data_IF_671889680980
#
_entry.id   IF_671889680980
#
_cell.length_a   1.000
_cell.length_b   1.000
_cell.length_c   1.000
_cell.angle_alpha   90.00
_cell.angle_beta   90.00
_cell.angle_gamma   90.00
#
_symmetry.space_group_name_H-M   'P 1'
#
loop_
_entity.id
_entity.type
_entity.pdbx_description
1 polymer ?
#
# COMPACT_ATOMS: atom_id res chain seq x y z
N UNK A 1 -20.17 7.74 -16.21
CA UNK A 1 -19.25 7.11 -15.29
C UNK A 1 -19.03 6.16 -14.67
N UNK A 2 -18.25 4.40 -14.67
CA UNK A 2 -18.73 3.65 -13.73
C UNK A 2 -17.38 3.38 -12.82
N UNK A 3 -17.89 3.36 -11.33
CA UNK A 3 -17.11 3.12 -10.27
C UNK A 3 -15.88 1.85 -10.35
N UNK A 4 -15.14 1.67 -10.57
CA UNK A 4 -14.20 0.81 -10.99
C UNK A 4 -13.61 0.31 -9.64
N UNK A 5 -13.30 1.43 -8.19
CA UNK A 5 -13.00 0.87 -6.95
C UNK A 5 -13.72 1.83 -5.93
N UNK A 6 -13.85 0.90 -4.87
CA UNK A 6 -14.20 -0.17 -4.80
C UNK A 6 -15.05 -0.70 -5.54
N UNK A 7 -14.83 -2.22 -6.23
CA UNK A 7 -15.95 -3.30 -6.93
C UNK A 7 -17.09 -3.33 -6.44
N UNK A 8 -18.12 -3.34 -6.99
CA UNK A 8 -19.62 -3.49 -6.38
C UNK A 8 -19.92 -5.50 -7.31
N UNK A 9 -20.90 -6.32 -6.64
CA UNK A 9 -21.48 -6.86 -6.97
C UNK A 9 -22.01 -6.38 -8.78
N UNK A 10 -21.80 -5.62 -8.98
CA UNK A 10 -22.38 -5.73 -10.54
C UNK A 10 -21.25 -6.01 -11.47
N UNK A 11 -19.99 -5.20 -10.69
CA UNK A 11 -19.01 -4.76 -11.97
C UNK A 11 -17.48 -5.18 -11.48
N UNK A 12 -17.51 -6.65 -10.80
CA UNK A 12 -16.64 -7.23 -10.26
C UNK A 12 -15.34 -7.74 -11.33
N UNK A 13 -15.71 -7.80 -12.48
CA UNK A 13 -14.53 -7.80 -13.76
C UNK A 13 -14.22 -6.65 -14.44
N UNK A 14 -14.58 -5.49 -13.92
CA UNK A 14 -14.32 -4.02 -14.35
C UNK A 14 -12.35 -3.54 -13.57
N UNK A 15 -12.43 -4.61 -12.63
CA UNK A 15 -10.99 -4.23 -11.76
C UNK A 15 -9.77 -4.59 -12.54
N UNK A 16 -10.02 -5.22 -13.97
CA UNK A 16 -9.07 -5.83 -14.68
C UNK A 16 -8.81 -3.94 -15.33
N UNK A 17 -9.44 -3.15 -15.67
CA UNK A 17 -9.48 -2.01 -16.08
C UNK A 17 -8.24 -1.03 -14.98
N UNK A 18 -8.20 -1.35 -14.01
CA UNK A 18 -6.92 -0.66 -13.13
C UNK A 18 -5.59 -1.29 -13.62
N UNK A 19 -5.55 -1.97 -14.32
CA UNK A 19 -3.68 -2.32 -14.91
C UNK A 19 -3.24 -0.95 -15.11
N UNK A 20 -1.82 -0.96 -14.97
CA UNK A 20 -0.99 -0.18 -15.16
C UNK A 20 -0.07 -0.94 -16.67
N UNK A 21 0.12 -0.15 -17.54
CA UNK A 21 1.24 -0.65 -18.40
C UNK A 21 2.57 -1.26 -17.97
N UNK A 22 3.08 -1.51 -18.46
CA UNK A 22 4.92 -2.19 -18.08
C UNK A 22 5.83 -0.37 -17.91
N UNK A 23 5.52 0.40 -18.09
CA UNK A 23 6.33 1.70 -17.83
C UNK A 23 5.39 1.99 -16.42
N UNK A 24 4.35 1.69 -16.18
CA UNK A 24 3.40 2.53 -14.95
C UNK A 24 2.43 3.65 -15.39
N UNK A 25 2.19 3.70 -16.42
CA UNK A 25 0.89 4.53 -16.87
C UNK A 25 -0.16 3.40 -16.72
N UNK A 26 -1.50 4.39 -16.84
CA UNK A 26 -3.10 4.09 -16.63
C UNK A 26 -3.01 3.58 -18.12
N UNK A 27 -3.69 2.20 -18.24
CA UNK A 27 -4.23 0.91 -19.64
C UNK A 27 -5.61 2.11 -20.05
N UNK A 28 -6.15 2.50 -19.17
CA UNK A 28 -7.69 3.04 -19.53
C UNK A 28 -7.61 4.55 -18.72
N UNK A 29 -8.67 5.43 -18.97
CA UNK A 29 -8.46 6.92 -18.50
C UNK A 29 -9.54 6.89 -16.99
N UNK A 30 -8.57 6.59 -16.33
CA UNK A 30 -8.95 6.68 -14.65
C UNK A 30 -8.41 7.74 -14.22
N UNK A 31 -9.61 8.22 -12.44
CA UNK A 31 -9.56 9.38 -12.09
C UNK A 31 -9.90 9.15 -11.03
N UNK A 32 -9.42 9.90 -9.38
CA UNK A 32 -10.65 9.98 -8.66
C UNK A 32 -11.31 10.79 -8.36
N UNK A 33 -12.89 10.01 -7.76
CA UNK A 33 -14.06 10.51 -7.54
C UNK A 33 -14.41 10.82 -6.07
N UNK A 34 -13.39 11.08 -5.27
CA UNK A 34 -13.26 11.70 -3.85
C UNK A 34 -12.82 10.14 -2.86
N UNK A 35 -12.98 10.26 -1.70
CA UNK A 35 -12.91 9.00 -0.44
C UNK A 35 -13.41 7.99 -0.72
N UNK A 36 -13.50 6.78 -0.41
CA UNK A 36 -14.30 5.54 0.07
C UNK A 36 -15.04 5.59 1.36
N UNK A 37 -16.27 6.46 1.19
CA UNK A 37 -17.18 6.90 2.70
C UNK A 37 -18.21 5.97 3.00
N UNK A 38 -18.25 4.68 2.26
CA UNK A 38 -18.83 2.61 2.85
C UNK A 38 -18.75 2.23 1.27
N UNK A 39 -18.49 0.74 1.93
CA UNK A 39 -17.85 -0.27 1.50
C UNK A 39 -19.37 -1.46 1.39
N UNK A 40 -19.97 -1.50 0.76
CA UNK A 40 -21.38 -3.01 0.89
C UNK A 40 -21.98 -2.59 2.27
N UNK A 41 -22.41 -1.24 2.29
CA UNK A 41 -23.20 -0.85 3.32
C UNK A 41 -22.50 -0.83 4.99
N UNK A 42 -20.90 -1.19 4.44
CA UNK A 42 -20.08 -0.71 5.82
C UNK A 42 -19.34 0.37 5.75
N UNK A 43 -19.53 1.21 7.00
CA UNK A 43 -18.61 2.78 6.97
C UNK A 43 -17.15 2.29 6.79
N UNK A 44 -16.53 3.23 6.22
CA UNK A 44 -14.58 3.16 5.77
C UNK A 44 -14.68 4.37 6.78
N UNK A 45 -14.53 5.43 5.40
CA UNK A 45 -14.32 7.11 5.79
C UNK A 45 -15.30 7.61 6.35
N UNK A 46 -16.47 7.58 6.08
CA UNK A 46 -17.48 8.49 6.28
C UNK A 46 -17.72 8.71 7.13
N UNK A 47 -17.58 8.08 8.64
CA UNK A 47 -17.87 8.53 9.71
C UNK A 47 -16.65 9.39 10.35
N UNK A 48 -15.60 9.50 9.83
CA UNK A 48 -14.71 10.50 10.15
C UNK A 48 -14.30 11.51 9.09
N UNK A 49 -15.03 11.65 7.74
CA UNK A 49 -15.65 12.69 7.03
C UNK A 49 -16.62 13.54 7.53
N UNK A 50 -17.56 12.81 8.37
CA UNK A 50 -18.79 13.34 8.99
C UNK A 50 -18.49 13.75 9.89
N UNK A 51 -17.42 13.92 10.94
CA UNK A 51 -17.10 14.19 12.33
C UNK A 51 -16.17 15.62 11.95
N UNK A 52 -15.50 15.19 10.74
CA UNK A 52 -14.60 16.41 10.39
C UNK A 52 -15.38 17.92 9.95
N UNK A 53 -16.89 17.52 9.43
CA UNK A 53 -17.96 18.08 8.35
C UNK A 53 -18.33 19.12 9.88
N UNK A 54 -18.51 18.26 10.77
CA UNK A 54 -19.19 18.54 11.92
C UNK A 54 -18.22 19.75 12.63
N UNK A 55 -16.74 19.75 12.88
CA UNK A 55 -15.78 20.68 13.23
C UNK A 55 -15.49 21.76 12.71
N UNK A 56 -15.63 21.68 11.12
CA UNK A 56 -16.08 22.67 10.09
C UNK A 56 -17.81 23.24 10.64
N UNK A 57 -18.67 22.92 10.97
CA UNK A 57 -19.99 23.72 11.00
C UNK A 57 -19.59 24.38 12.13
N UNK A 58 -18.93 23.57 12.80
CA UNK A 58 -18.85 24.27 14.58
C UNK A 58 -17.99 25.63 14.55
N UNK A 59 -17.15 25.52 13.34
CA UNK A 59 -15.66 26.50 13.04
C UNK A 59 -14.78 26.63 14.08
N UNK A 60 -14.63 24.85 14.70
CA UNK A 60 -13.53 24.84 15.10
C UNK A 60 -12.30 24.28 14.51
N UNK A 61 -12.50 24.31 13.59
CA UNK A 61 -11.66 23.87 12.37
C UNK A 61 -12.37 25.29 10.95
N UNK A 62 -11.28 25.46 10.29
CA UNK A 62 -12.11 26.70 8.83
C UNK A 62 -12.19 25.72 7.64
N UNK A 63 -11.54 24.58 7.75
CA UNK A 63 -11.94 23.56 5.99
C UNK A 63 -11.30 22.54 6.47
N UNK A 64 -11.83 21.28 5.76
CA UNK A 64 -11.57 19.78 5.46
C UNK A 64 -11.91 19.53 4.19
N UNK A 65 -10.69 18.76 3.74
CA UNK A 65 -10.09 18.65 2.37
C UNK A 65 -9.66 16.92 2.38
N UNK A 66 -10.97 16.09 1.90
CA UNK A 66 -10.62 14.38 1.81
C UNK A 66 -9.73 14.47 0.34
N UNK A 67 -8.76 14.25 0.64
CA UNK A 67 -7.16 14.03 -0.45
C UNK A 67 -7.78 13.02 -0.86
N UNK A 68 -8.75 12.45 -2.28
CA UNK A 68 -8.08 11.17 -2.52
C UNK A 68 -7.48 11.06 -3.79
N UNK A 69 -6.61 10.16 -4.04
CA UNK A 69 -5.65 9.94 -4.73
C UNK A 69 -5.22 8.64 -5.62
N UNK A 70 -5.06 8.36 -6.53
CA UNK A 70 -4.50 7.01 -7.40
C UNK A 70 -4.32 6.41 -6.67
N UNK A 71 -4.03 5.51 -5.88
CA UNK A 71 -3.44 4.42 -5.04
C UNK A 71 -2.66 3.43 -5.65
N UNK A 72 -3.00 3.45 -6.85
CA UNK A 72 -2.34 2.60 -8.32
C UNK A 72 -0.58 3.13 -8.14
N UNK A 73 0.06 4.35 -8.24
CA UNK A 73 1.04 5.08 -8.27
C UNK A 73 1.80 5.38 -7.02
N UNK A 74 3.28 5.29 -7.40
CA UNK A 74 3.81 5.81 -6.06
C UNK A 74 4.05 7.24 -5.50
N UNK A 75 4.16 7.46 -4.34
CA UNK A 75 3.81 8.67 -3.82
C UNK A 75 5.16 10.23 -4.58
N UNK A 76 6.02 9.96 -5.57
CA UNK A 76 6.75 10.80 -6.30
C UNK A 76 5.90 10.72 -7.19
N UNK A 77 5.31 9.90 -8.09
CA UNK A 77 4.30 10.26 -9.16
C UNK A 77 3.29 11.02 -8.62
N UNK A 78 2.45 10.24 -7.76
CA UNK A 78 1.55 11.57 -7.06
C UNK A 78 1.69 12.95 -7.47
N UNK A 79 3.00 13.38 -6.35
CA UNK A 79 3.42 14.79 -6.01
C UNK A 79 4.08 15.10 -7.62
N UNK A 80 4.34 14.54 -8.60
CA UNK A 80 4.52 14.75 -9.76
C UNK A 80 3.76 15.15 -11.32
N UNK A 81 3.19 14.63 -10.86
CA UNK A 81 1.69 14.34 -12.07
C UNK A 81 0.53 14.78 -10.97
N UNK A 82 0.41 15.32 -10.28
CA UNK A 82 -0.86 15.32 -9.29
C UNK A 82 -2.15 14.90 -9.20
N UNK A 83 -3.13 15.07 -8.66
CA UNK A 83 -3.82 13.99 -8.84
C UNK A 83 -5.23 13.85 -9.54
N UNK A 84 -6.18 13.34 -10.65
CA UNK A 84 -6.61 13.51 -11.65
C UNK A 84 -7.60 13.61 -11.17
N UNK A 85 -8.89 14.37 -11.27
CA UNK A 85 -9.92 14.61 -11.03
C UNK A 85 -11.02 14.71 -12.48
N UNK A 86 -12.61 14.20 -11.90
CA UNK A 86 -13.02 14.38 -13.36
C UNK A 86 -12.85 15.59 -14.29
N UNK A 87 -12.60 16.48 -13.60
CA UNK A 87 -12.76 17.87 -13.63
C UNK A 87 -11.36 18.79 -14.43
N UNK A 88 -10.38 18.35 -13.86
CA UNK A 88 -9.22 18.48 -13.56
C UNK A 88 -8.02 17.85 -12.86
N UNK A 89 -7.03 18.37 -12.80
CA UNK A 89 -5.54 17.70 -12.41
C UNK A 89 -5.36 18.42 -11.54
N UNK A 90 -5.31 17.96 -10.24
CA UNK A 90 -4.97 18.89 -8.48
C UNK A 90 -3.27 18.59 -8.40
N UNK A 91 -2.80 19.14 -7.67
CA UNK A 91 -1.55 19.98 -7.35
C UNK A 91 -1.91 19.76 -5.96
N UNK A 92 -1.01 18.28 -5.36
CA UNK A 92 -1.07 17.72 -3.71
C UNK A 92 -0.75 19.24 -3.14
N UNK A 93 0.76 20.01 -3.64
CA UNK A 93 1.03 21.16 -2.56
C UNK A 93 0.30 22.83 -2.85
N UNK A 94 -0.52 22.69 -3.77
CA UNK A 94 -1.69 24.44 -4.03
C UNK A 94 -2.49 23.80 -3.32
N UNK A 95 -2.82 22.46 -2.92
CA UNK A 95 -4.12 22.11 -2.09
C UNK A 95 -3.82 22.44 -0.78
N UNK A 96 -2.70 22.22 -0.47
CA UNK A 96 -2.06 22.22 1.08
C UNK A 96 -2.26 24.09 1.10
N UNK A 97 -1.18 24.39 0.29
CA UNK A 97 -1.29 25.98 0.37
C UNK A 97 -2.40 26.44 0.42
N UNK A 98 -3.65 26.38 -0.20
CA UNK A 98 -4.83 26.99 -0.62
C UNK A 98 -5.26 26.66 0.74
N UNK A 99 -5.38 25.67 1.58
CA UNK A 99 -5.85 25.24 2.56
C UNK A 99 -5.27 26.09 4.26
N UNK A 100 -4.30 25.78 3.78
CA UNK A 100 -2.82 27.25 4.95
C UNK A 100 -3.49 28.23 5.00
N UNK A 101 -3.56 28.92 3.83
CA UNK A 101 -4.25 30.23 3.45
C UNK A 101 -5.92 30.48 3.92
N UNK A 102 -6.43 29.40 4.00
CA UNK A 102 -7.91 30.03 4.71
C UNK A 102 -8.06 29.92 5.90
N UNK A 103 -6.81 28.71 6.35
CA UNK A 103 -6.62 28.67 7.83
C UNK A 103 -6.29 30.21 8.73
N UNK A 104 -6.76 30.11 10.10
CA UNK A 104 -6.54 31.00 10.82
C UNK A 104 -4.89 30.93 11.44
N UNK A 105 -4.62 29.80 11.94
CA UNK A 105 -3.04 29.69 11.81
C UNK A 105 -2.17 29.69 10.85
N UNK A 106 -3.07 29.95 9.49
CA UNK A 106 -1.84 29.57 8.52
C UNK A 106 -0.92 28.23 8.31
N UNK A 107 -1.63 27.43 8.96
CA UNK A 107 -1.23 26.18 9.33
C UNK A 107 -2.29 24.93 8.59
N UNK A 108 -1.70 23.78 8.43
CA UNK A 108 -2.62 22.48 8.05
C UNK A 108 -1.90 21.66 8.76
N UNK A 109 -3.24 20.67 9.39
CA UNK A 109 -2.82 19.35 9.78
C UNK A 109 -3.11 18.15 8.98
N UNK A 110 -2.09 17.10 8.56
CA UNK A 110 -1.98 15.85 7.89
C UNK A 110 -2.76 14.90 8.99
N UNK A 111 -3.62 14.29 8.72
CA UNK A 111 -4.40 12.95 8.72
C UNK A 111 -4.19 11.73 8.37
N UNK A 112 -3.37 10.61 8.07
CA UNK A 112 -3.57 9.84 7.49
C UNK A 112 -3.30 8.53 8.04
N UNK A 113 -4.14 7.98 7.07
CA UNK A 113 -4.61 6.00 6.79
C UNK A 113 -3.41 5.62 6.04
N UNK A 114 -3.15 3.91 6.90
CA UNK A 114 -2.16 3.22 5.89
C UNK A 114 -1.37 3.70 5.23
N UNK A 115 -1.18 3.15 3.76
CA UNK A 115 -0.78 3.76 2.67
C UNK A 115 -0.55 5.58 2.72
N UNK A 116 -1.63 5.89 2.99
CA UNK A 116 -1.38 7.43 2.95
C UNK A 116 -0.57 8.61 3.68
N UNK A 117 -0.12 7.49 4.92
CA UNK A 117 1.14 7.89 5.98
C UNK A 117 2.26 7.77 5.19
N UNK A 118 2.72 6.70 4.19
CA UNK A 118 3.65 7.03 3.37
C UNK A 118 3.52 8.00 2.61
N UNK A 119 2.16 8.29 1.90
CA UNK A 119 2.08 9.72 0.65
C UNK A 119 2.68 11.03 2.25
N UNK A 120 1.66 11.16 2.97
CA UNK A 120 2.04 11.76 3.91
C UNK A 120 3.52 12.41 3.97
N UNK A 121 4.77 11.58 4.37
CA UNK A 121 6.07 12.05 4.83
C UNK A 121 6.67 12.33 2.87
N UNK A 122 5.88 11.70 2.06
CA UNK A 122 6.53 12.12 0.53
C UNK A 122 6.08 13.89 0.27
N UNK A 123 4.67 14.22 0.70
CA UNK A 123 4.32 15.41 1.11
C UNK A 123 5.15 16.26 1.59
N UNK A 124 5.58 16.01 2.70
CA UNK A 124 6.28 17.13 3.95
C UNK A 124 7.73 16.90 3.50
N UNK A 125 8.50 16.07 2.68
CA UNK A 125 9.22 16.45 2.17
C UNK A 125 9.77 17.35 1.65
N UNK A 126 8.56 17.12 0.29
CA UNK A 126 8.48 17.82 -0.93
C UNK A 126 8.60 19.41 -0.38
N UNK A 127 7.52 19.86 0.48
CA UNK A 127 7.53 20.74 1.41
C UNK A 127 8.39 21.20 2.07
N UNK A 128 9.06 20.57 2.72
CA UNK A 128 10.62 21.34 2.79
C UNK A 128 11.68 21.23 2.32
N UNK A 129 11.92 20.86 0.84
CA UNK A 129 13.06 21.00 0.07
C UNK A 129 11.98 22.17 -0.87
N UNK A 130 11.08 22.67 -0.69
CA UNK A 130 10.33 23.84 -1.25
C UNK A 130 10.55 25.16 -0.28
N UNK A 131 10.71 25.05 0.99
CA UNK A 131 11.32 25.87 2.16
C UNK A 131 9.51 26.21 2.80
N UNK A 132 8.77 25.27 2.61
CA UNK A 132 7.11 25.57 3.05
C UNK A 132 6.81 24.57 3.82
N UNK A 133 7.46 23.56 4.27
CA UNK A 133 7.20 22.87 6.06
C UNK A 133 6.77 23.51 7.19
N UNK A 134 6.45 25.35 6.66
CA UNK A 134 6.35 25.68 8.26
C UNK A 134 4.56 25.72 8.12
N UNK A 135 3.96 25.48 6.51
CA UNK A 135 2.87 25.41 6.21
C UNK A 135 1.80 24.00 7.20
N UNK A 136 2.96 23.45 7.99
CA UNK A 136 2.44 21.81 8.52
C UNK A 136 2.24 22.05 10.06
N UNK A 137 1.77 21.93 10.65
CA UNK A 137 1.39 22.38 12.39
C UNK A 137 1.77 20.80 12.76
N UNK A 138 0.83 19.84 12.32
CA UNK A 138 1.14 18.52 12.91
C UNK A 138 0.43 17.36 11.72
N UNK A 139 1.37 15.96 11.80
CA UNK A 139 1.08 15.00 10.74
C UNK A 139 0.86 13.84 11.72
N UNK A 140 -0.50 13.20 12.06
CA UNK A 140 -1.28 12.29 12.48
C UNK A 140 -0.96 11.00 11.05
N UNK A 141 -0.89 9.44 11.44
CA UNK A 141 -0.38 8.63 11.00
C UNK A 141 -1.19 7.38 11.90
N UNK A 142 -1.95 6.83 11.24
CA UNK A 142 -3.00 6.00 11.71
C UNK A 142 -2.62 4.92 10.97
N UNK A 143 -2.57 3.47 11.59
CA UNK A 143 -2.22 2.47 10.78
C UNK A 143 -0.84 2.00 10.17
N UNK A 144 -0.07 2.82 9.74
CA UNK A 144 0.86 3.24 8.78
C UNK A 144 1.77 2.06 8.38
N UNK A 145 1.88 1.12 7.92
CA UNK A 145 2.94 0.07 7.28
C UNK A 145 4.45 1.30 7.08
N UNK A 146 5.32 1.69 7.97
CA UNK A 146 6.38 2.69 7.48
C UNK A 146 7.39 1.49 6.96
N UNK A 147 7.44 0.18 6.95
CA UNK A 147 8.65 -0.80 6.65
C UNK A 147 7.90 -1.40 5.94
N UNK A 148 7.27 -0.98 5.37
CA UNK A 148 6.11 -2.66 4.24
C UNK A 148 5.48 -3.20 4.84
N UNK A 149 4.66 -4.23 4.88
CA UNK A 149 4.17 -5.11 5.29
C UNK A 149 4.06 -6.80 4.77
N UNK A 150 4.05 -7.64 5.57
CA UNK A 150 4.21 -9.40 5.12
C UNK A 150 2.99 -9.35 4.31
N UNK A 151 1.53 -8.80 4.87
CA UNK A 151 0.37 -8.68 3.82
C UNK A 151 0.36 -8.38 2.52
N UNK A 152 1.13 -7.56 1.84
CA UNK A 152 1.37 -7.00 0.66
C UNK A 152 1.89 -8.00 -0.29
N UNK A 153 2.66 -9.33 0.32
CA UNK A 153 3.61 -10.36 -0.31
C UNK A 153 2.57 -11.26 -1.04
N UNK A 154 1.52 -11.61 -0.25
CA UNK A 154 0.46 -12.52 -0.70
C UNK A 154 -0.45 -11.72 -1.74
N UNK A 155 -0.54 -10.65 -1.55
CA UNK A 155 -1.38 -9.75 -2.32
C UNK A 155 -1.01 -9.45 -4.24
N UNK A 156 0.46 -9.34 -3.95
CA UNK A 156 1.27 -9.07 -5.14
C UNK A 156 1.60 -10.79 -6.06
N UNK A 157 2.02 -11.63 -4.96
CA UNK A 157 2.67 -13.10 -5.42
C UNK A 157 1.00 -13.88 -5.95
N UNK A 158 0.02 -13.79 -5.60
CA UNK A 158 -1.41 -14.51 -5.46
C UNK A 158 -2.74 -14.24 -5.63
N UNK A 159 -2.58 -12.56 -5.53
CA UNK A 159 -3.65 -11.56 -5.66
C UNK A 159 -4.45 -11.83 -4.45
N UNK A 160 -4.34 -12.04 -3.34
CA UNK A 160 -4.64 -12.40 -1.81
C UNK A 160 -4.91 -11.16 -1.59
N UNK A 161 -6.38 -10.73 -1.68
CA UNK A 161 -7.10 -9.53 -0.67
C UNK A 161 -7.10 -9.93 0.78
N UNK A 162 -6.75 -10.83 1.32
CA UNK A 162 -7.51 -11.16 2.57
C UNK A 162 -6.19 -10.18 3.67
N UNK A 163 -7.04 -9.28 3.86
CA UNK A 163 -6.51 -7.72 4.90
C UNK A 163 -6.28 -6.33 4.29
N UNK A 164 -5.74 -6.43 3.13
CA UNK A 164 -6.54 -4.80 2.28
C UNK A 164 -7.65 -4.53 1.83
N UNK A 165 -8.12 -3.83 2.32
CA UNK A 165 -9.15 -3.63 2.69
C UNK A 165 -10.40 -4.11 2.24
N UNK A 166 -11.07 -4.74 3.23
CA UNK A 166 -12.40 -5.53 3.22
C UNK A 166 -12.06 -6.53 2.22
N UNK A 167 -11.39 -7.98 2.92
CA UNK A 167 -11.11 -9.34 1.90
C UNK A 167 -12.52 -9.57 0.91
N UNK A 168 -12.60 -8.70 -0.09
CA UNK A 168 -13.70 -8.84 -1.18
C UNK A 168 -13.22 -8.66 -2.27
N UNK A 169 -13.71 -9.33 -3.03
CA UNK A 169 -15.26 -9.28 -4.25
C UNK A 169 -14.25 -8.86 -5.83
N UNK A 170 -12.80 -8.94 -5.91
CA UNK A 170 -12.11 -8.64 -6.80
C UNK A 170 -11.92 -10.12 -6.96
N UNK A 171 -11.42 -10.84 -8.41
CA UNK A 171 -11.14 -11.82 -8.58
C UNK A 171 -9.79 -11.90 -8.40
N UNK A 172 -9.19 -13.10 -7.87
CA UNK A 172 -7.92 -12.89 -7.34
C UNK A 172 -6.46 -12.83 -8.65
N UNK A 173 -6.81 -13.16 -9.62
CA UNK A 173 -6.28 -13.21 -10.61
C UNK A 173 -6.06 -11.84 -11.31
N UNK A 174 -6.86 -11.06 -11.11
CA UNK A 174 -7.30 -9.70 -11.31
C UNK A 174 -6.76 -8.65 -10.63
N UNK A 175 -6.70 -9.24 -9.38
CA UNK A 175 -5.55 -8.59 -8.53
C UNK A 175 -3.95 -8.62 -8.41
N UNK A 176 -3.99 -9.94 -8.96
CA UNK A 176 -2.20 -10.60 -9.33
C UNK A 176 -2.26 -9.49 -10.48
N UNK A 177 -2.95 -9.68 -11.23
CA UNK A 177 -2.70 -8.93 -12.35
C UNK A 177 -2.77 -7.27 -12.76
N UNK A 178 -3.50 -6.50 -11.62
CA UNK A 178 -3.36 -5.04 -11.08
C UNK A 178 -1.76 -5.10 -10.11
N UNK A 179 -1.59 -5.61 -9.51
CA UNK A 179 -0.75 -5.72 -8.67
C UNK A 179 0.81 -5.85 -9.30
N UNK A 180 0.72 -6.23 -10.40
CA UNK A 180 2.21 -7.04 -11.47
C UNK A 180 2.88 -5.49 -11.73
N UNK A 181 2.32 -4.10 -12.20
CA UNK A 181 2.67 -3.05 -12.56
C UNK A 181 2.36 -2.05 -12.08
N UNK A 182 2.27 -2.33 -10.47
CA UNK A 182 1.60 -0.96 -9.58
C UNK A 182 2.47 -0.38 -8.27
N UNK A 183 3.25 0.61 -9.00
CA UNK A 183 4.57 0.52 -8.09
C UNK A 183 4.09 0.93 -6.17
N UNK A 184 2.77 1.36 -5.93
CA UNK A 184 2.76 1.35 -4.82
C UNK A 184 2.51 0.14 -3.86
N UNK A 185 1.93 -0.59 -4.76
CA UNK A 185 2.21 -2.35 -3.88
C UNK A 185 3.61 -2.73 -3.59
N UNK A 186 4.41 -2.39 -4.63
CA UNK A 186 6.08 -2.51 -4.51
C UNK A 186 6.12 -2.16 -3.05
N UNK A 187 5.62 -0.61 -2.82
CA UNK A 187 6.06 -0.01 -1.87
C UNK A 187 5.79 -0.44 -0.45
N UNK A 188 4.56 -0.95 -0.42
CA UNK A 188 3.85 -1.76 0.62
C UNK A 188 4.84 -3.23 0.62
N UNK A 189 5.61 -3.35 0.01
CA UNK A 189 6.58 -4.68 0.28
C UNK A 189 7.27 -4.93 1.74
N UNK A 190 7.76 -6.13 2.60
CA UNK A 190 8.81 -5.43 3.63
C UNK A 190 9.82 -5.33 2.94
N UNK A 191 10.56 -3.69 3.42
CA UNK A 191 11.67 -3.06 2.96
C UNK A 191 12.96 -3.84 3.89
N UNK A 192 14.48 -3.20 3.30
CA UNK A 192 15.73 -3.76 3.97
C UNK A 192 15.95 -3.97 5.33
N UNK A 193 14.64 -2.21 6.22
CA UNK A 193 14.79 -1.87 7.17
C UNK A 193 13.57 -2.83 8.34
N UNK A 194 13.20 -3.61 7.55
CA UNK A 194 11.80 -4.36 7.94
C UNK A 194 12.46 -5.62 8.47
N UNK A 195 13.44 -6.31 7.30
CA UNK A 195 14.68 -7.42 7.83
C UNK A 195 14.99 -7.60 8.54
N UNK A 196 15.79 -6.21 9.16
CA UNK A 196 16.67 -5.85 9.82
C UNK A 196 15.95 -5.73 11.31
N UNK A 197 14.65 -5.13 11.72
CA UNK A 197 13.91 -4.55 12.62
C UNK A 197 13.00 -5.77 13.32
N UNK A 198 12.81 -6.98 12.10
CA UNK A 198 11.85 -7.84 12.69
C UNK A 198 12.57 -9.35 12.51
N UNK A 199 12.10 -10.09 13.51
CA UNK A 199 12.91 -11.00 13.14
C UNK A 199 12.21 -11.96 12.69
N UNK A 200 11.02 -12.29 12.86
CA UNK A 200 9.65 -13.46 12.41
C UNK A 200 10.03 -13.42 10.62
N UNK A 201 10.22 -14.52 10.18
CA UNK A 201 10.26 -14.91 8.74
C UNK A 201 8.81 -14.08 7.70
N UNK A 202 9.26 -13.57 6.35
CA UNK A 202 8.14 -13.17 6.03
C UNK A 202 7.72 -14.38 4.99
N UNK A 203 8.48 -15.02 4.37
CA UNK A 203 7.82 -16.24 3.87
C UNK A 203 8.83 -17.62 4.46
N UNK A 204 7.86 -18.50 4.44
CA UNK A 204 8.22 -19.81 4.96
C UNK A 204 7.73 -21.27 4.01
N UNK A 205 8.51 -22.25 4.32
CA UNK A 205 8.41 -23.21 3.44
C UNK A 205 8.51 -24.91 4.50
N UNK A 206 7.09 -25.41 4.12
CA UNK A 206 7.17 -26.47 4.75
C UNK A 206 8.00 -27.76 4.52
N UNK A 207 8.51 -28.25 5.33
CA UNK A 207 9.57 -29.34 5.48
C UNK A 207 9.09 -30.65 5.25
N UNK A 208 7.84 -30.76 4.85
CA UNK A 208 7.24 -32.22 4.36
C UNK A 208 6.43 -32.17 2.92
N UNK A 209 6.89 -30.70 2.28
CA UNK A 209 6.08 -30.13 0.95
C UNK A 209 6.93 -30.36 0.47
N UNK A 210 7.08 -31.81 -0.97
CA UNK A 210 8.21 -31.80 -2.39
C UNK A 210 7.78 -30.63 -3.20
N UNK A 211 6.74 -29.70 -3.34
CA UNK A 211 6.67 -28.31 -4.17
C UNK A 211 7.56 -27.23 -3.43
N UNK A 212 7.88 -27.44 -2.01
CA UNK A 212 9.17 -26.45 -1.68
C UNK A 212 10.39 -26.46 -1.82
N UNK A 213 10.93 -27.80 -2.36
CA UNK A 213 12.35 -29.29 -2.12
C UNK A 213 13.26 -28.47 -2.43
N UNK A 214 12.80 -27.86 -3.66
CA UNK A 214 13.82 -26.83 -4.24
C UNK A 214 14.42 -25.49 -3.77
N UNK A 215 13.20 -24.83 -3.54
CA UNK A 215 13.62 -23.75 -2.43
C UNK A 215 14.06 -23.96 -1.24
N UNK A 216 13.65 -24.70 -0.58
CA UNK A 216 14.33 -25.41 1.17
C UNK A 216 15.55 -25.70 0.72
N UNK A 217 15.98 -26.24 -0.23
CA UNK A 217 17.66 -26.23 -0.91
C UNK A 217 18.24 -25.28 -1.58
N UNK A 218 17.97 -24.40 -2.08
CA UNK A 218 18.56 -22.82 -2.03
C UNK A 218 18.12 -22.06 -0.91
N UNK A 219 17.28 -21.44 -0.40
CA UNK A 219 17.57 -20.70 0.89
C UNK A 219 17.48 -21.09 2.24
N UNK A 220 17.08 -22.53 2.32
CA UNK A 220 16.66 -23.28 3.88
C UNK A 220 15.41 -23.21 3.96
N UNK A 221 14.62 -23.19 5.08
CA UNK A 221 13.30 -23.76 5.34
C UNK A 221 12.45 -21.86 5.46
N UNK A 222 13.50 -20.70 5.66
CA UNK A 222 12.66 -19.62 5.60
C UNK A 222 13.64 -18.51 4.68
N UNK A 223 12.81 -17.05 4.43
CA UNK A 223 13.05 -16.48 3.99
C UNK A 223 13.50 -15.12 4.76
N UNK A 224 14.63 -15.02 5.25
CA UNK A 224 15.11 -13.93 6.48
C UNK A 224 15.87 -13.11 6.25
N UNK A 225 16.24 -12.75 5.37
CA UNK A 225 17.18 -11.27 5.01
C UNK A 225 16.87 -10.70 4.02
N UNK A 226 16.77 -9.30 3.45
CA UNK A 226 16.07 -9.01 2.08
C UNK A 226 16.70 -9.32 0.98
N UNK A 227 17.78 -9.44 0.25
CA UNK A 227 18.32 -10.19 -0.56
C UNK A 227 17.92 -11.54 -0.63
N UNK A 228 17.28 -12.37 -0.01
CA UNK A 228 17.06 -13.77 -0.15
C UNK A 228 15.19 -13.60 -0.47
N UNK A 229 14.88 -12.37 -0.20
CA UNK A 229 13.53 -11.97 -0.29
C UNK A 229 13.78 -11.00 -1.76
N UNK A 230 14.36 -10.62 -2.51
CA UNK A 230 14.69 -10.08 -3.30
C UNK A 230 14.47 -11.06 -4.59
N UNK A 231 15.57 -12.16 -4.22
CA UNK A 231 15.63 -13.22 -5.38
C UNK A 231 14.52 -13.97 -5.30
N UNK A 232 13.60 -14.35 -4.31
CA UNK A 232 12.55 -14.96 -4.04
C UNK A 232 11.35 -14.37 -5.02
N UNK A 233 11.41 -13.24 -5.00
CA UNK A 233 10.20 -12.49 -5.61
C UNK A 233 10.54 -12.13 -7.06
N UNK A 234 11.87 -11.97 -7.06
CA UNK A 234 11.97 -12.30 -8.69
C UNK A 234 12.47 -13.16 -9.54
N UNK A 235 12.48 -14.31 -8.67
CA UNK A 235 12.43 -15.33 -9.56
C UNK A 235 14.00 -16.11 -9.48
N UNK A 236 14.58 -14.71 -9.16
CA UNK A 236 16.24 -15.29 -9.36
C UNK A 236 17.03 -16.24 -8.10
N UNK A 237 17.54 -17.11 -8.54
CA UNK A 237 18.54 -18.20 -7.75
C UNK A 237 17.88 -19.65 -7.76
N UNK A 238 16.74 -19.57 -7.92
CA UNK A 238 15.56 -21.04 -8.40
C UNK A 238 14.85 -20.35 -9.63
N UNK A 239 14.90 -21.02 -10.77
CA UNK A 239 14.36 -20.75 -11.64
C UNK A 239 12.80 -21.19 -11.87
N UNK A 240 12.26 -19.87 -11.53
CA UNK A 240 10.90 -20.21 -11.70
C UNK A 240 10.22 -20.12 -13.11
N UNK A 241 9.34 -20.57 -13.44
CA UNK A 241 8.35 -20.46 -14.70
C UNK A 241 7.49 -19.47 -14.14
N UNK A 242 7.08 -18.47 -15.04
CA UNK A 242 5.36 -17.16 -14.63
C UNK A 242 4.67 -18.25 -14.76
N UNK A 243 4.02 -17.99 -13.78
CA UNK A 243 2.50 -18.92 -13.91
C UNK A 243 1.68 -18.52 -14.76
N UNK A 244 0.55 -19.23 -14.88
CA UNK A 244 -0.41 -18.91 -15.84
C UNK A 244 -0.97 -17.67 -15.52
N UNK A 245 -1.89 -17.13 -15.96
CA UNK A 245 -3.23 -15.93 -14.85
C UNK A 245 -3.95 -16.74 -13.87
N UNK A 246 -4.44 -18.03 -14.23
CA UNK A 246 -5.56 -18.81 -13.24
C UNK A 246 -4.80 -19.29 -12.14
N UNK A 247 -2.84 -19.77 -12.37
CA UNK A 247 -2.68 -20.81 -11.33
C UNK A 247 -1.85 -19.47 -10.36
N UNK A 248 -3.08 -19.67 -9.20
CA UNK A 248 -3.01 -18.35 -8.88
C UNK A 248 -2.00 -19.04 -6.89
N UNK A 249 -1.94 -20.89 -6.96
CA UNK A 249 -1.08 -21.36 -6.04
C UNK A 249 0.55 -21.30 -6.18
N UNK A 250 0.66 -20.43 -7.36
CA UNK A 250 2.48 -20.82 -7.34
C UNK A 250 2.58 -19.31 -7.56
N UNK A 251 3.39 -18.72 -6.36
CA UNK A 251 3.88 -17.04 -6.73
C UNK A 251 4.43 -16.84 -8.34
N UNK A 252 4.06 -15.60 -8.11
CA UNK A 252 4.55 -14.80 -9.14
C UNK A 252 5.57 -13.80 -9.11
N UNK A 253 6.34 -14.13 -10.45
CA UNK A 253 7.42 -13.51 -10.38
C UNK A 253 7.59 -11.98 -10.62
N UNK A 254 8.05 -11.57 -9.89
CA UNK A 254 8.14 -9.79 -9.50
C UNK A 254 9.21 -9.00 -10.47
N UNK A 255 9.00 -7.65 -11.05
CA UNK A 255 9.53 -7.16 -11.60
C UNK A 255 10.58 -6.56 -10.71
N UNK A 256 12.01 -7.15 -11.13
CA UNK A 256 13.21 -6.44 -10.79
C UNK A 256 13.46 -5.04 -10.24
N UNK A 257 13.18 -4.41 -11.64
CA UNK A 257 13.44 -2.72 -11.60
C UNK A 257 12.08 -2.40 -10.55
N UNK A 258 10.87 -2.79 -10.73
CA UNK A 258 10.17 -1.82 -9.27
C UNK A 258 10.26 -1.88 -7.96
N UNK A 259 10.56 -3.60 -7.60
CA UNK A 259 11.06 -3.84 -5.89
C UNK A 259 11.91 -2.91 -5.93
N UNK A 260 13.57 -2.84 -6.97
CA UNK A 260 14.46 -1.88 -6.15
C UNK A 260 13.63 -0.41 -6.21
N UNK A 261 13.11 0.23 -7.08
CA UNK A 261 12.57 1.38 -7.12
C UNK A 261 11.82 1.31 -5.37
N UNK A 262 11.41 0.23 -4.95
CA UNK A 262 10.45 0.58 -3.61
C UNK A 262 11.32 0.24 -2.28
N UNK A 263 12.55 -0.10 -2.94
CA UNK A 263 13.53 -0.46 -1.73
C UNK A 263 14.43 1.08 -1.62
N UNK A 264 14.52 1.69 -2.98
CA UNK A 264 14.95 3.08 -2.56
C UNK A 264 14.32 3.79 -2.34
N UNK A 265 13.20 4.22 -2.27
CA UNK A 265 11.99 4.95 -1.70
C UNK A 265 12.04 4.65 -0.03
N UNK A 266 12.09 2.97 0.35
CA UNK A 266 12.15 2.72 1.55
C UNK A 266 13.62 3.56 2.09
N UNK A 267 14.50 3.40 1.32
CA UNK A 267 15.97 3.93 1.68
C UNK A 267 15.44 5.78 2.36
N UNK A 268 14.91 5.83 0.92
CA UNK A 268 15.24 7.76 1.43
C UNK A 268 13.93 7.87 2.45
N UNK A 269 13.25 7.26 2.88
CA UNK A 269 12.09 7.62 3.29
C UNK A 269 11.79 7.35 5.16
N UNK A 270 12.64 6.06 5.16
CA UNK A 270 12.78 5.25 6.63
C UNK A 270 13.94 6.31 7.66
N UNK A 271 14.76 6.61 6.93
CA UNK A 271 15.69 7.53 7.83
C UNK A 271 14.98 8.90 7.58
N UNK A 272 14.42 9.39 7.61
CA UNK A 272 13.70 10.50 7.27
C UNK A 272 13.08 10.95 8.37
N UNK A 273 14.33 12.57 8.56
CA UNK A 273 13.46 12.92 10.19
C UNK A 273 12.65 14.44 9.66
N UNK A 274 11.69 14.39 10.32
CA UNK A 274 10.49 15.55 10.10
C UNK A 274 10.95 16.39 10.84
N UNK A 275 10.71 18.03 10.38
CA UNK A 275 11.21 19.44 10.88
C UNK A 275 10.76 19.29 12.32
N UNK A 276 11.46 19.79 13.14
CA UNK A 276 11.24 19.77 14.65
C UNK A 276 10.17 20.59 15.42
N UNK A 277 9.57 21.68 14.40
CA UNK A 277 8.18 22.11 14.52
C UNK A 277 7.21 21.65 14.35
N UNK A 278 6.93 20.14 13.19
CA UNK A 278 5.85 19.58 13.14
C UNK A 278 5.53 18.44 14.12
N UNK A 279 4.16 18.28 14.74
CA UNK A 279 3.77 17.57 15.97
C UNK A 279 3.78 16.19 14.99
N UNK A 280 4.60 15.16 15.58
CA UNK A 280 4.25 13.58 14.96
C UNK A 280 3.68 13.05 15.61
N UNK A 281 2.57 12.42 15.39
CA UNK A 281 1.88 11.41 16.50
C UNK A 281 1.37 10.00 15.08
N UNK A 282 1.84 9.46 15.96
CA UNK A 282 1.48 7.78 15.43
C UNK A 282 1.03 6.50 16.11
N UNK A 283 -0.36 6.66 15.51
CA UNK A 283 -1.60 5.38 16.28
C UNK A 283 -1.28 4.43 15.57
N UNK A 284 -0.79 3.28 16.17
CA UNK A 284 -0.87 1.59 16.26
C UNK A 284 -1.90 1.19 16.85
N UNK A 285 -2.74 0.30 16.22
CA UNK A 285 -3.42 -0.96 17.00
C UNK A 285 -2.59 -1.93 16.96
N UNK A 286 -3.21 -2.71 17.98
CA UNK A 286 -2.88 -3.83 18.56
C UNK A 286 -3.77 -5.26 18.92
N UNK A 287 -3.49 -6.36 18.63
CA UNK A 287 -4.23 -7.15 19.19
C UNK A 287 -5.35 -7.99 18.60
N UNK A 288 -5.23 -7.46 17.00
CA UNK A 288 -6.16 -8.39 16.02
C UNK A 288 -5.79 -9.33 15.00
N UNK A 289 -6.05 -10.22 14.71
CA UNK A 289 -5.24 -11.18 13.77
C UNK A 289 -4.51 -10.01 12.11
N UNK A 290 -3.05 -10.41 12.50
CA UNK A 290 -2.40 -9.48 11.14
C UNK A 290 -1.48 -10.80 10.53
N UNK A 291 -1.71 -10.46 9.19
CA UNK A 291 -0.77 -11.13 8.44
C UNK A 291 0.90 -10.72 8.66
N UNK A 292 1.40 -12.44 9.40
CA UNK A 292 2.95 -12.18 9.25
C UNK A 292 3.87 -12.33 7.95
N UNK A 293 3.10 -14.02 7.54
CA UNK A 293 4.26 -14.82 7.02
C UNK A 293 3.29 -15.06 5.61
N UNK A 294 4.05 -16.08 4.69
CA UNK A 294 2.91 -16.70 3.63
C UNK A 294 4.13 -17.72 3.81
N UNK A 295 3.42 -18.98 4.11
CA UNK A 295 3.80 -20.20 4.01
C UNK A 295 3.56 -21.24 2.67
N UNK A 296 4.52 -21.47 2.20
CA UNK A 296 4.46 -22.52 1.13
C UNK A 296 4.08 -24.22 1.25
N UNK A 297 3.21 -24.92 0.98
CA UNK A 297 3.00 -26.06 1.30
C UNK A 297 2.42 -26.82 0.21
N UNK A 298 2.09 -27.85 0.28
CA UNK A 298 1.12 -28.82 -0.23
C UNK A 298 -0.14 -29.11 0.37
N UNK A 299 -1.25 -28.68 0.01
CA UNK A 299 -2.77 -28.96 0.64
C UNK A 299 -3.10 -30.40 0.27
N UNK A 300 -3.47 -31.37 0.56
CA UNK A 300 -4.02 -33.00 -0.02
C UNK A 300 -2.78 -33.31 -1.19
N UNK A 301 -1.78 -33.09 -0.92
CA UNK A 301 -1.26 -33.33 -2.63
C UNK A 301 -0.84 -32.13 -4.07
N UNK A 302 -1.56 -30.89 -3.61
CA UNK A 302 -1.61 -30.04 -4.52
C UNK A 302 -1.27 -28.94 -3.86
N UNK A 303 0.22 -27.77 -4.48
CA UNK A 303 0.95 -27.05 -4.41
C UNK A 303 -0.24 -25.90 -4.17
N UNK A 304 0.17 -25.16 -2.50
CA UNK A 304 -0.51 -24.23 -2.36
C UNK A 304 0.40 -23.15 -1.16
N UNK A 305 -0.19 -22.29 -0.86
CA UNK A 305 0.03 -21.52 -0.09
C UNK A 305 -1.00 -21.15 1.23
N UNK A 306 -0.76 -20.59 2.46
CA UNK A 306 -1.12 -19.81 3.00
C UNK A 306 -1.25 -18.90 3.80
N UNK A 307 -1.66 -17.75 4.23
CA UNK A 307 -1.47 -16.72 5.55
C UNK A 307 -1.03 -17.22 6.45
N UNK A 308 0.31 -17.18 7.55
CA UNK A 308 -0.02 -17.42 8.76
C UNK A 308 0.07 -15.62 9.69
N UNK A 309 -0.65 -16.14 10.45
CA UNK A 309 -1.39 -14.51 11.66
C UNK A 309 -0.36 -14.62 12.87
N UNK A 310 0.00 -12.96 13.24
CA UNK A 310 -0.12 -13.02 14.77
C UNK A 310 -0.86 -12.41 15.19
N UNK A 311 -0.93 -12.12 16.51
CA UNK A 311 -2.17 -11.07 16.91
C UNK A 311 -0.38 -9.42 17.66
N UNK A 312 0.17 -9.29 17.28
CA UNK A 312 0.65 -8.79 17.25
C UNK A 312 0.81 -7.38 16.25
N UNK A 313 -0.32 -6.90 16.01
CA UNK A 313 -0.61 -5.77 14.83
C UNK A 313 -2.35 -5.56 14.79
N UNK A 314 -2.75 -4.88 13.96
CA UNK A 314 -3.94 -3.70 13.95
C UNK A 314 -4.66 -4.48 12.76
N UNK A 315 -4.69 -5.52 12.78
CA UNK A 315 -4.96 -6.47 11.10
C UNK A 315 -4.48 -6.22 9.61
#
# INVERSE_FOLDING_TARGET
>A
SDTLWPPTIFNFNDVSQLVLTSEGESVNDVYTDGVVNTFHGTPVYGPFSDFMNSLVTDGTIEEYLPLAYDWRFSPEKILQDGIKTPDETLDVIEQIEALAKSSKTGKVVIVAHSMGGILGKAIIKKLEEMGKDNLIDSFVMIGTPQLGTPQAVAGVLHGDSEGILVGLIAHPADMRAVAQNMPSAYNLLPSLKYFNEVSDPVITFDENSSFTEAWRNFWGPTINTYDEFFSFMTGEGVTRTRPAEDILYIPEILRPELLTDANNFHNQYNSYQFPAHIRVVQVAGWGSPTVKAVEYKNNHGIPGYRTLFTVEGDK
#
